data_IF_497979961041
#
_entry.id   IF_497979961041
#
_cell.length_a   1.000
_cell.length_b   1.000
_cell.length_c   1.000
_cell.angle_alpha   90.00
_cell.angle_beta   90.00
_cell.angle_gamma   90.00
#
_symmetry.space_group_name_H-M   'P 1'
#
loop_
_entity.id
_entity.type
_entity.pdbx_description
1 polymer ?
#
# COMPACT_ATOMS: atom_id res chain seq x y z
N UNK A 1 -51.51 -18.64 -5.94
CA UNK A 1 -50.49 -17.47 -6.36
C UNK A 1 -49.37 -17.55 -6.80
N UNK A 2 -49.20 -17.46 -8.06
CA UNK A 2 -47.83 -17.74 -8.67
C UNK A 2 -46.64 -16.50 -8.17
N UNK A 3 -45.98 -17.09 -7.66
CA UNK A 3 -44.48 -15.97 -8.11
C UNK A 3 -44.03 -15.03 -9.09
N UNK A 4 -43.60 -14.16 -9.09
CA UNK A 4 -42.77 -13.90 -10.66
C UNK A 4 -41.37 -14.21 -10.52
N UNK A 5 -40.68 -14.38 -11.66
CA UNK A 5 -39.26 -14.71 -11.80
C UNK A 5 -38.28 -13.00 -11.53
N UNK A 6 -36.99 -13.77 -10.71
CA UNK A 6 -36.04 -12.57 -10.36
C UNK A 6 -35.53 -12.15 -11.56
N UNK A 7 -35.34 -11.25 -11.97
CA UNK A 7 -34.85 -11.11 -13.52
C UNK A 7 -33.23 -10.86 -13.11
N UNK A 8 -32.23 -11.75 -13.90
CA UNK A 8 -30.81 -11.54 -14.02
C UNK A 8 -29.93 -9.86 -14.21
N UNK A 9 -29.66 -9.40 -13.29
CA UNK A 9 -29.27 -8.00 -14.02
C UNK A 9 -28.04 -8.80 -14.06
N UNK A 10 -27.40 -8.95 -14.90
CA UNK A 10 -25.78 -8.63 -15.65
C UNK A 10 -24.95 -7.70 -15.09
N UNK A 11 -23.67 -8.17 -14.45
CA UNK A 11 -22.34 -7.44 -13.80
C UNK A 11 -22.48 -6.25 -15.18
N UNK A 12 -22.70 -4.88 -15.22
CA UNK A 12 -22.03 -3.53 -16.01
C UNK A 12 -20.08 -4.12 -16.15
N UNK A 13 -19.89 -4.28 -15.35
CA UNK A 13 -18.06 -4.40 -14.86
C UNK A 13 -17.41 -5.18 -15.81
N UNK A 14 -18.31 -6.26 -16.64
CA UNK A 14 -17.39 -6.43 -17.59
C UNK A 14 -17.66 -6.29 -19.19
N UNK A 15 -18.21 -5.28 -19.07
CA UNK A 15 -18.68 -5.14 -20.61
C UNK A 15 -17.13 -3.94 -21.18
N UNK A 16 -17.09 -4.49 -22.88
CA UNK A 16 -16.25 -3.31 -23.23
C UNK A 16 -17.23 -1.82 -23.37
N UNK A 17 -16.04 -1.07 -23.48
CA UNK A 17 -15.97 0.35 -23.91
C UNK A 17 -17.24 0.86 -24.91
N UNK A 18 -18.38 1.46 -24.89
CA UNK A 18 -18.71 1.93 -25.83
C UNK A 18 -18.20 2.72 -26.91
N UNK A 19 -18.02 2.78 -28.52
CA UNK A 19 -17.61 3.94 -29.23
C UNK A 19 -17.78 5.07 -28.69
N UNK A 20 -19.17 5.24 -28.31
CA UNK A 20 -19.03 6.58 -27.66
C UNK A 20 -18.22 7.17 -26.23
N UNK A 21 -18.35 6.39 -25.45
CA UNK A 21 -17.47 6.63 -24.41
C UNK A 21 -16.09 6.38 -24.92
N UNK A 22 -15.78 5.59 -25.87
CA UNK A 22 -14.28 5.67 -26.13
C UNK A 22 -14.14 7.50 -27.00
N UNK A 23 -15.12 7.63 -27.74
CA UNK A 23 -14.97 9.32 -28.41
C UNK A 23 -14.95 9.96 -27.28
N UNK A 24 -15.62 10.16 -26.05
CA UNK A 24 -15.68 11.14 -24.93
C UNK A 24 -14.50 10.73 -24.47
N UNK A 25 -13.64 9.80 -24.01
CA UNK A 25 -12.16 9.91 -23.76
C UNK A 25 -11.11 10.46 -24.82
N UNK A 26 -11.39 10.86 -25.77
CA UNK A 26 -10.53 11.27 -26.94
C UNK A 26 -10.79 12.71 -27.31
N UNK A 27 -11.57 13.08 -26.77
CA UNK A 27 -12.30 14.46 -26.97
C UNK A 27 -11.47 14.87 -25.49
N UNK A 28 -11.64 14.33 -24.66
CA UNK A 28 -11.59 15.00 -23.16
C UNK A 28 -9.84 15.25 -22.70
N UNK A 29 -9.08 14.19 -23.74
CA UNK A 29 -7.88 14.31 -24.13
C UNK A 29 -7.03 14.86 -24.99
N UNK A 30 -7.72 15.12 -26.18
CA UNK A 30 -7.38 16.34 -27.33
C UNK A 30 -8.16 17.77 -26.50
N UNK A 31 -9.07 17.51 -25.42
CA UNK A 31 -9.27 19.41 -25.02
C UNK A 31 -7.99 19.37 -23.97
N UNK A 32 -7.66 18.72 -23.40
CA UNK A 32 -6.25 18.80 -22.19
C UNK A 32 -5.55 19.31 -22.65
N UNK A 33 -4.72 18.81 -24.22
CA UNK A 33 -3.59 18.89 -25.31
C UNK A 33 -3.74 20.10 -25.84
N UNK A 34 -5.38 20.48 -26.26
CA UNK A 34 -5.16 22.26 -26.60
C UNK A 34 -5.13 22.93 -25.45
N UNK A 35 -5.43 23.24 -24.44
CA UNK A 35 -5.01 23.88 -23.28
C UNK A 35 -3.56 23.96 -22.87
N UNK A 36 -2.82 22.94 -23.21
CA UNK A 36 -1.22 22.82 -23.23
C UNK A 36 -1.12 23.86 -24.19
N UNK A 37 -1.22 23.82 -25.36
CA UNK A 37 -0.71 24.58 -26.94
C UNK A 37 -0.87 25.95 -26.86
N UNK A 38 -2.15 26.61 -26.17
CA UNK A 38 -2.60 27.53 -25.98
C UNK A 38 -1.80 28.78 -25.11
N UNK A 39 -1.51 28.03 -24.19
CA UNK A 39 -0.15 28.46 -23.41
C UNK A 39 1.19 28.89 -23.37
N UNK A 40 1.69 28.24 -24.80
CA UNK A 40 2.97 28.42 -25.14
C UNK A 40 3.09 29.19 -26.07
N UNK A 41 2.45 29.91 -26.89
CA UNK A 41 2.34 30.83 -28.00
C UNK A 41 2.10 32.35 -27.71
N UNK A 42 2.24 32.57 -26.51
CA UNK A 42 2.21 33.85 -26.14
C UNK A 42 3.76 34.60 -25.31
N UNK A 43 4.98 34.52 -25.71
CA UNK A 43 6.49 35.50 -25.67
C UNK A 43 7.42 34.78 -26.97
N UNK A 44 7.69 35.18 -27.94
CA UNK A 44 8.64 35.31 -28.64
C UNK A 44 10.10 36.17 -28.25
N UNK A 45 11.06 36.44 -27.66
CA UNK A 45 12.76 36.47 -27.76
C UNK A 45 13.78 36.37 -27.35
N UNK A 46 14.94 35.43 -27.82
CA UNK A 46 16.24 36.15 -26.80
C UNK A 46 16.97 35.16 -26.02
N UNK A 47 18.20 34.56 -27.28
CA UNK A 47 19.52 34.67 -26.74
C UNK A 47 20.06 33.20 -25.80
N UNK A 48 20.90 32.58 -25.95
CA UNK A 48 21.63 31.53 -25.53
C UNK A 48 22.85 31.92 -24.28
N UNK A 49 23.21 31.12 -23.45
CA UNK A 49 24.64 30.41 -23.43
C UNK A 49 24.66 29.56 -22.48
N UNK A 50 25.97 28.75 -22.59
CA UNK A 50 26.08 27.37 -21.77
C UNK A 50 26.78 27.33 -20.55
N UNK A 51 25.98 26.33 -20.08
CA UNK A 51 26.93 25.33 -18.91
C UNK A 51 27.50 25.83 -17.76
N UNK A 52 26.85 25.50 -16.59
CA UNK A 52 27.65 24.85 -15.25
C UNK A 52 26.93 23.56 -14.38
N UNK A 53 27.47 22.85 -13.44
CA UNK A 53 26.42 21.73 -12.75
C UNK A 53 26.85 22.34 -11.36
N UNK A 54 25.88 22.28 -10.14
CA UNK A 54 26.18 22.06 -9.31
C UNK A 54 24.82 21.55 -8.06
N UNK A 55 24.15 20.68 -7.56
CA UNK A 55 24.10 19.96 -6.79
C UNK A 55 22.89 20.55 -5.45
N UNK A 56 21.93 19.85 -5.28
CA UNK A 56 21.06 20.12 -3.89
C UNK A 56 20.46 19.13 -3.57
N UNK A 57 21.03 18.67 -2.65
CA UNK A 57 20.69 17.57 -1.65
C UNK A 57 19.34 16.87 -0.95
N UNK A 58 19.03 15.86 -0.92
CA UNK A 58 18.45 15.17 -0.01
C UNK A 58 18.01 15.01 1.17
N UNK A 59 16.83 15.62 1.88
CA UNK A 59 16.80 15.12 3.34
C UNK A 59 16.98 13.50 3.84
N UNK A 60 17.26 13.18 5.22
CA UNK A 60 17.83 11.87 5.65
C UNK A 60 17.21 10.66 5.50
N UNK A 61 17.31 9.66 5.23
CA UNK A 61 16.89 8.18 5.80
C UNK A 61 17.73 7.77 7.04
N UNK A 62 17.60 7.67 8.01
CA UNK A 62 18.17 7.01 9.33
C UNK A 62 17.06 7.00 10.07
N UNK A 63 17.44 4.69 10.33
CA UNK A 63 17.33 4.19 10.59
C UNK A 63 17.71 2.85 10.37
N UNK A 64 18.70 2.06 10.59
CA UNK A 64 19.32 0.93 10.71
C UNK A 64 21.03 0.82 9.93
N UNK A 65 22.05 0.41 11.36
CA UNK A 65 22.79 -0.11 11.04
C UNK A 65 23.86 -0.05 12.42
N UNK A 66 24.46 -1.22 12.37
CA UNK A 66 25.57 -1.19 13.98
C UNK A 66 26.96 -0.46 14.30
N UNK A 67 26.76 -0.07 15.10
CA UNK A 67 28.23 0.83 15.68
C UNK A 67 29.52 -0.18 15.61
N UNK A 68 30.26 -0.08 14.63
CA UNK A 68 31.83 -0.66 15.36
C UNK A 68 32.53 0.91 15.63
N UNK A 69 32.79 1.13 17.01
CA UNK A 69 33.90 2.40 17.67
C UNK A 69 35.37 2.76 16.82
N UNK A 70 35.47 3.82 16.23
CA UNK A 70 36.43 4.33 16.35
C UNK A 70 36.84 5.72 16.91
N UNK A 71 37.09 5.94 17.42
CA UNK A 71 37.29 8.04 18.06
C UNK A 71 37.62 8.89 17.09
N UNK A 72 37.55 9.83 17.45
CA UNK A 72 37.99 10.98 17.79
C UNK A 72 37.03 12.38 17.91
N UNK A 73 37.25 12.57 19.01
CA UNK A 73 37.49 14.65 19.81
C UNK A 73 37.16 15.64 18.63
N UNK A 74 36.81 16.39 19.38
CA UNK A 74 36.90 18.13 19.58
C UNK A 74 35.58 18.95 18.22
N UNK A 75 34.47 19.61 19.11
CA UNK A 75 34.37 21.23 19.88
C UNK A 75 34.66 22.28 18.91
N UNK A 76 33.51 23.11 19.69
CA UNK A 76 33.16 24.38 19.78
C UNK A 76 33.47 25.22 18.09
N UNK A 77 32.37 26.24 18.10
CA UNK A 77 31.62 26.93 18.87
C UNK A 77 30.75 28.42 18.52
N UNK A 78 29.65 28.35 18.76
CA UNK A 78 28.76 29.27 18.53
C UNK A 78 29.64 30.57 18.06
N UNK A 79 28.80 31.46 17.64
CA UNK A 79 28.45 32.69 17.98
C UNK A 79 27.64 33.70 17.00
N UNK A 80 26.53 34.20 17.19
CA UNK A 80 25.73 35.25 16.29
C UNK A 80 26.49 36.55 17.36
N UNK A 81 26.26 37.48 16.79
CA UNK A 81 24.70 38.58 16.86
C UNK A 81 24.40 39.35 15.69
N UNK A 82 23.08 39.18 15.66
CA UNK A 82 22.01 40.56 15.70
C UNK A 82 22.24 41.57 14.92
N UNK A 83 21.36 42.02 13.98
CA UNK A 83 20.34 43.23 13.40
C UNK A 83 21.15 44.41 11.89
N UNK A 84 20.62 44.54 11.13
CA UNK A 84 20.27 45.91 10.84
C UNK A 84 18.91 45.40 9.38
N UNK A 85 18.16 46.19 10.03
CA UNK A 85 16.88 46.26 8.64
C UNK A 85 17.46 47.15 7.99
N UNK A 86 17.62 46.57 6.49
CA UNK A 86 17.45 47.51 5.43
C UNK A 86 16.57 47.20 4.30
N UNK A 87 15.49 47.58 3.54
CA UNK A 87 14.63 47.27 2.95
C UNK A 87 14.91 47.41 1.81
N UNK A 88 15.33 46.06 0.50
CA UNK A 88 15.59 46.16 -0.46
C UNK A 88 14.69 44.81 -0.99
N UNK A 89 13.69 45.76 -1.80
CA UNK A 89 12.60 44.71 -2.98
C UNK A 89 12.94 43.51 -3.71
N UNK A 90 13.34 42.53 -3.16
CA UNK A 90 13.45 41.87 -4.51
C UNK A 90 12.71 40.98 -5.21
N UNK A 91 12.60 41.33 -6.67
CA UNK A 91 11.94 40.68 -7.32
C UNK A 91 11.64 39.24 -7.23
N UNK A 92 11.30 38.40 -6.50
CA UNK A 92 11.29 37.02 -6.93
C UNK A 92 10.97 36.56 -8.25
N UNK A 93 11.39 35.73 -8.78
CA UNK A 93 11.07 34.98 -9.63
C UNK A 93 10.32 34.53 -9.29
N UNK A 94 9.23 34.52 -9.72
CA UNK A 94 8.03 33.60 -9.70
C UNK A 94 8.48 32.07 -10.56
N UNK A 95 9.73 31.43 -10.33
CA UNK A 95 9.66 29.96 -11.29
C UNK A 95 8.38 28.96 -11.17
N UNK A 96 7.83 29.03 -12.63
CA UNK A 96 6.77 29.00 -13.53
C UNK A 96 6.38 26.81 -12.60
N UNK A 97 6.17 26.65 -11.64
CA UNK A 97 5.67 25.42 -10.87
C UNK A 97 4.76 25.15 -12.48
N UNK A 98 5.62 23.99 -12.92
CA UNK A 98 4.68 23.31 -13.85
C UNK A 98 4.20 21.99 -13.09
N UNK A 99 2.97 22.80 -13.52
CA UNK A 99 1.48 21.94 -12.88
C UNK A 99 1.68 20.44 -13.29
N UNK A 100 2.18 19.73 -12.07
CA UNK A 100 2.12 17.93 -12.15
C UNK A 100 0.79 18.05 -12.98
N UNK A 101 0.33 17.24 -13.76
CA UNK A 101 -0.69 16.48 -13.83
C UNK A 101 -0.77 15.68 -12.98
N UNK A 102 -1.68 15.43 -11.69
CA UNK A 102 -1.67 14.43 -11.02
C UNK A 102 -3.13 13.57 -11.77
N UNK A 103 -2.77 12.40 -12.06
CA UNK A 103 -4.10 11.95 -12.68
C UNK A 103 -4.49 11.42 -11.38
N UNK A 104 -5.57 12.00 -11.28
CA UNK A 104 -6.79 11.86 -9.95
C UNK A 104 -7.64 9.90 -10.51
N UNK A 105 -6.58 9.43 -10.07
CA UNK A 105 -7.31 8.16 -9.98
C UNK A 105 -8.73 7.66 -8.33
N UNK A 106 -9.65 6.98 -8.97
CA UNK A 106 -10.74 6.78 -7.67
C UNK A 106 -10.27 6.06 -6.63
N UNK A 107 -10.73 6.26 -5.35
CA UNK A 107 -10.09 5.42 -4.44
C UNK A 107 -10.69 3.67 -4.42
N UNK A 108 -9.47 2.98 -4.07
CA UNK A 108 -9.97 1.73 -3.93
C UNK A 108 -10.29 1.33 -1.62
N UNK A 109 -11.07 0.94 -2.19
CA UNK A 109 -11.99 0.01 -0.23
C UNK A 109 -12.17 -1.15 -0.83
N UNK A 110 -12.27 -1.69 -0.04
CA UNK A 110 -13.00 -2.76 0.25
C UNK A 110 -14.47 -3.10 0.61
N UNK A 111 -14.85 -4.06 -0.27
CA UNK A 111 -16.59 -4.00 -0.18
C UNK A 111 -16.96 -4.45 0.25
N UNK A 112 -16.36 -6.14 0.39
CA UNK A 112 -17.43 -7.16 1.24
C UNK A 112 -17.42 -7.32 2.82
N UNK A 113 -17.43 -8.19 3.11
CA UNK A 113 -17.85 -7.93 4.85
C UNK A 113 -16.82 -8.02 5.77
N UNK A 114 -15.96 -7.22 6.89
CA UNK A 114 -15.31 -6.76 7.38
C UNK A 114 -16.23 -7.84 9.14
N UNK A 115 -15.11 -9.05 8.92
CA UNK A 115 -15.45 -9.53 10.38
C UNK A 115 -14.90 -9.15 11.22
N UNK A 116 -14.56 -8.19 12.22
CA UNK A 116 -14.37 -7.94 13.30
C UNK A 116 -14.09 -8.81 14.46
N UNK A 117 -13.12 -9.59 15.53
CA UNK A 117 -13.13 -10.55 15.88
C UNK A 117 -11.49 -9.82 17.31
N UNK A 118 -12.88 -9.74 18.72
CA UNK A 118 -11.83 -9.28 19.72
C UNK A 118 -11.51 -10.13 20.76
N UNK A 119 -12.86 -10.65 20.64
CA UNK A 119 -12.13 -12.04 22.18
C UNK A 119 -11.47 -13.05 21.47
N UNK A 120 -10.97 -13.80 22.73
CA UNK A 120 -10.17 -15.31 21.77
C UNK A 120 -11.46 -16.24 21.16
N UNK A 121 -12.65 -16.31 21.68
CA UNK A 121 -13.58 -17.19 21.07
C UNK A 121 -13.92 -16.49 19.57
N UNK A 122 -14.24 -15.18 19.64
CA UNK A 122 -14.50 -14.70 17.73
C UNK A 122 -13.33 -15.11 17.18
N UNK A 123 -12.10 -14.53 17.64
CA UNK A 123 -10.79 -15.07 16.88
C UNK A 123 -10.70 -16.67 16.45
N UNK A 124 -11.12 -17.52 17.60
CA UNK A 124 -11.20 -18.91 17.23
C UNK A 124 -12.04 -19.11 16.65
N UNK A 125 -13.42 -18.37 16.35
CA UNK A 125 -14.46 -19.13 15.01
C UNK A 125 -14.39 -18.19 13.54
N UNK A 126 -13.31 -17.26 13.93
CA UNK A 126 -12.83 -16.53 12.62
C UNK A 126 -11.82 -17.42 12.35
N UNK A 127 -10.59 -18.09 12.75
CA UNK A 127 -9.47 -19.10 12.15
C UNK A 127 -10.08 -20.63 11.72
N UNK A 128 -12.02 -20.93 12.65
CA UNK A 128 -12.08 -21.91 11.70
C UNK A 128 -12.78 -21.82 10.41
N UNK A 129 -13.56 -20.68 10.40
CA UNK A 129 -13.98 -20.08 9.35
C UNK A 129 -12.57 -19.97 8.09
N UNK A 130 -12.52 -19.15 8.41
CA UNK A 130 -11.02 -19.33 7.67
C UNK A 130 -10.36 -20.59 6.86
N UNK A 131 -9.87 -21.43 8.00
CA UNK A 131 -9.66 -23.13 7.37
C UNK A 131 -10.51 -23.49 7.09
N UNK A 132 -11.89 -23.41 7.07
CA UNK A 132 -12.70 -23.85 6.13
C UNK A 132 -12.96 -23.43 4.62
N UNK A 133 -12.75 -22.04 4.57
CA UNK A 133 -12.09 -20.91 3.42
C UNK A 133 -11.19 -21.73 2.75
N UNK A 134 -10.10 -21.92 2.97
CA UNK A 134 -8.98 -22.32 2.63
C UNK A 134 -9.23 -24.31 1.83
N UNK A 135 -9.35 -24.58 2.57
CA UNK A 135 -9.53 -26.15 2.52
C UNK A 135 -10.74 -26.45 1.18
N UNK A 136 -11.89 -25.72 1.64
CA UNK A 136 -12.44 -25.66 0.29
C UNK A 136 -11.80 -25.05 -0.87
N UNK A 137 -11.17 -24.12 -1.36
CA UNK A 137 -10.33 -23.14 -1.93
C UNK A 137 -9.44 -24.26 -2.69
N UNK A 138 -8.65 -24.80 -1.50
CA UNK A 138 -7.31 -25.68 -1.94
C UNK A 138 -8.26 -26.79 -2.87
N UNK A 139 -9.06 -27.54 -2.85
CA UNK A 139 -10.30 -28.61 -3.55
C UNK A 139 -10.46 -27.92 -4.92
N UNK A 140 -10.98 -27.12 -5.22
CA UNK A 140 -11.18 -26.38 -6.13
C UNK A 140 -10.61 -25.64 -6.99
N UNK A 141 -9.21 -25.15 -6.45
CA UNK A 141 -7.94 -24.64 -7.03
C UNK A 141 -6.80 -24.83 -6.87
N UNK A 142 -6.48 -25.83 -6.30
CA UNK A 142 -5.32 -26.71 -5.81
C UNK A 142 -4.35 -25.38 -5.41
N UNK A 143 -4.37 -24.18 -5.38
CA UNK A 143 -3.48 -23.10 -4.72
C UNK A 143 -4.46 -22.59 -3.79
N UNK A 144 -3.61 -22.25 -2.72
CA UNK A 144 -4.66 -20.56 -1.82
C UNK A 144 -3.72 -19.66 -1.76
N UNK A 145 -4.00 -18.33 -1.91
CA UNK A 145 -2.83 -17.45 -1.49
C UNK A 145 -4.07 -16.48 -0.27
N UNK A 146 -3.71 -15.89 0.54
CA UNK A 146 -4.36 -14.99 1.49
C UNK A 146 -3.90 -13.75 1.74
N UNK A 147 -4.27 -12.60 1.18
CA UNK A 147 -3.52 -11.33 1.71
C UNK A 147 -3.64 -11.01 3.33
N UNK A 148 -2.84 -10.83 4.03
CA UNK A 148 -2.06 -10.34 5.01
C UNK A 148 -1.55 -9.09 5.33
N UNK A 149 -2.20 -8.59 6.44
CA UNK A 149 -1.25 -7.53 6.70
C UNK A 149 -1.27 -7.14 8.47
N UNK A 150 -0.26 -6.25 9.00
CA UNK A 150 -0.85 -6.33 10.16
C UNK A 150 -0.60 -4.77 11.06
N UNK A 151 -1.19 -4.77 12.21
CA UNK A 151 -0.97 -2.86 12.51
C UNK A 151 -0.67 -2.88 14.19
N UNK A 152 0.18 -2.08 14.19
CA UNK A 152 0.43 -1.83 15.41
C UNK A 152 1.02 -0.27 16.69
N UNK A 153 0.52 0.08 17.45
CA UNK A 153 0.81 1.00 17.78
C UNK A 153 2.08 1.72 17.78
N UNK A 154 1.82 2.92 16.85
CA UNK A 154 3.61 3.61 17.56
C UNK A 154 4.18 3.92 18.04
N UNK A 155 5.63 3.42 18.51
CA UNK A 155 5.78 4.90 19.48
C UNK A 155 6.92 6.02 18.68
N UNK A 156 7.04 7.02 19.59
CA UNK A 156 7.71 7.86 18.74
C UNK A 156 8.90 8.72 19.52
N UNK A 157 9.14 8.02 20.71
CA UNK A 157 9.74 8.15 21.80
C UNK A 157 10.96 7.89 21.30
N UNK A 158 12.20 8.48 21.26
CA UNK A 158 13.50 7.79 20.90
C UNK A 158 14.25 6.28 21.57
N UNK A 159 14.32 5.23 21.44
CA UNK A 159 14.43 4.36 22.17
C UNK A 159 13.58 3.41 22.66
N UNK A 160 12.39 4.15 22.99
CA UNK A 160 11.08 3.14 23.09
C UNK A 160 10.50 2.32 21.70
N UNK A 161 11.00 0.82 21.69
CA UNK A 161 10.31 0.05 21.00
C UNK A 161 8.84 0.21 20.59
N UNK A 162 8.73 0.37 19.06
CA UNK A 162 6.69 0.11 19.01
C UNK A 162 6.13 -0.57 19.60
N UNK A 163 5.11 -0.52 19.90
CA UNK A 163 3.94 -1.74 20.62
C UNK A 163 4.05 -2.94 19.69
N UNK A 164 3.25 -4.20 20.30
CA UNK A 164 3.03 -5.26 19.72
C UNK A 164 2.12 -5.27 18.36
N UNK A 165 2.20 -6.08 17.80
CA UNK A 165 1.55 -6.48 16.11
C UNK A 165 0.13 -6.61 17.23
N UNK A 166 -0.63 -5.45 16.96
CA UNK A 166 -1.79 -5.74 17.67
C UNK A 166 -3.16 -5.91 17.20
N UNK A 167 -3.09 -6.09 15.87
CA UNK A 167 -4.16 -6.07 14.65
C UNK A 167 -3.87 -6.85 13.47
N UNK A 168 -4.47 -8.10 13.57
CA UNK A 168 -3.81 -9.16 12.03
C UNK A 168 -4.94 -8.54 11.19
N UNK A 169 -4.34 -8.96 9.53
CA UNK A 169 -5.84 -8.94 8.44
C UNK A 169 -5.66 -9.90 7.51
N UNK A 170 -6.73 -10.63 7.56
CA UNK A 170 -6.12 -11.64 6.53
C UNK A 170 -7.96 -11.59 5.67
N UNK A 171 -7.77 -11.54 4.00
CA UNK A 171 -8.56 -11.65 3.37
C UNK A 171 -8.37 -12.97 2.18
N UNK A 172 -9.00 -13.78 1.46
CA UNK A 172 -8.91 -14.87 0.32
C UNK A 172 -9.73 -14.36 -0.34
N UNK A 173 -10.68 -13.76 -0.32
CA UNK A 173 -11.64 -13.04 -1.93
C UNK A 173 -12.00 -12.16 -1.11
N UNK A 174 -13.20 -10.99 -2.03
CA UNK A 174 -14.01 -10.34 -2.46
C UNK A 174 -15.07 -10.29 -1.27
N UNK A 175 -15.11 -11.15 -0.62
CA UNK A 175 -16.78 -11.69 -0.04
C UNK A 175 -16.33 -11.15 1.65
N UNK A 176 -15.28 -11.68 2.27
CA UNK A 176 -15.40 -11.28 3.42
C UNK A 176 -13.47 -11.30 3.87
N UNK A 177 -13.47 -10.38 4.43
CA UNK A 177 -11.81 -9.84 5.36
C UNK A 177 -12.04 -9.84 6.95
N UNK A 178 -11.47 -10.50 7.53
CA UNK A 178 -10.87 -10.76 8.91
C UNK A 178 -9.85 -9.70 9.83
N UNK A 179 -10.56 -8.87 10.45
CA UNK A 179 -9.82 -8.15 11.37
C UNK A 179 -9.76 -8.65 12.53
N UNK A 180 -8.17 -8.98 13.21
CA UNK A 180 -8.32 -10.62 14.51
C UNK A 180 -7.63 -8.85 15.46
N UNK A 181 -8.03 -8.80 16.40
CA UNK A 181 -7.44 -7.86 17.17
C UNK A 181 -6.64 -8.74 18.48
N UNK A 182 -5.41 -9.35 17.71
CA UNK A 182 -4.76 -9.94 18.32
C UNK A 182 -3.84 -9.70 19.97
N UNK A 183 -3.60 -8.72 20.14
CA UNK A 183 -3.55 -8.00 21.49
C UNK A 183 -4.17 -8.54 22.45
N UNK A 184 -5.81 -8.19 22.21
CA UNK A 184 -6.55 -8.82 23.38
C UNK A 184 -6.67 -10.58 23.28
N UNK A 185 -7.20 -10.91 21.72
CA UNK A 185 -7.49 -12.34 22.19
C UNK A 185 -5.88 -13.23 21.95
N UNK A 186 -5.12 -13.10 21.77
CA UNK A 186 -3.73 -13.84 21.48
C UNK A 186 -4.05 -14.63 20.16
N UNK A 187 -3.36 -15.30 19.76
CA UNK A 187 -3.09 -16.43 18.78
C UNK A 187 -3.70 -17.37 19.08
N UNK A 188 -5.07 -18.02 19.16
CA UNK A 188 -5.33 -19.05 19.17
C UNK A 188 -5.06 -20.15 18.51
N UNK A 189 -4.47 -21.52 18.69
CA UNK A 189 -3.62 -22.80 17.83
C UNK A 189 -4.62 -23.00 16.75
N UNK A 190 -5.54 -22.73 16.42
CA UNK A 190 -6.92 -22.45 15.10
C UNK A 190 -5.82 -21.81 13.55
N UNK A 191 -5.62 -20.37 14.81
CA UNK A 191 -5.26 -19.36 13.80
C UNK A 191 -3.66 -19.68 13.48
N UNK A 192 -3.14 -20.03 14.12
CA UNK A 192 -1.34 -20.38 14.81
C UNK A 192 -1.40 -21.80 13.64
N UNK A 193 -1.99 -22.45 13.50
CA UNK A 193 -2.18 -23.77 12.29
C UNK A 193 -2.36 -23.04 10.85
N UNK A 194 -3.01 -22.17 10.58
CA UNK A 194 -3.50 -21.63 9.37
C UNK A 194 -2.30 -20.64 8.89
N UNK A 195 -1.79 -19.57 10.42
CA UNK A 195 -0.50 -19.05 9.81
C UNK A 195 1.18 -19.83 9.37
N UNK A 196 1.02 -20.97 9.84
CA UNK A 196 2.12 -21.98 9.66
C UNK A 196 2.13 -22.90 8.79
N UNK A 197 0.79 -23.07 8.30
CA UNK A 197 0.65 -24.28 7.17
C UNK A 197 1.47 -23.65 5.93
N UNK A 198 2.48 -24.35 5.47
CA UNK A 198 3.56 -24.27 4.40
C UNK A 198 2.70 -24.10 3.18
N UNK A 199 1.33 -24.88 2.79
CA UNK A 199 1.03 -25.07 1.34
C UNK A 199 -0.48 -23.74 1.42
N UNK A 200 -0.22 -22.88 2.57
CA UNK A 200 -0.67 -21.37 2.19
C UNK A 200 0.07 -20.16 2.17
N UNK A 201 -0.52 -19.50 0.85
CA UNK A 201 0.81 -18.23 0.65
C UNK A 201 0.14 -16.72 1.50
N UNK A 202 0.76 -16.36 1.97
CA UNK A 202 0.35 -15.16 2.74
C UNK A 202 1.28 -13.68 1.50
N UNK A 203 0.20 -12.99 1.50
CA UNK A 203 0.83 -12.04 -0.06
C UNK A 203 0.86 -10.83 0.70
N UNK A 204 1.48 -9.68 0.62
CA UNK A 204 1.86 -8.82 0.75
C UNK A 204 2.54 -8.02 0.60
N UNK A 205 3.49 -6.72 0.69
CA UNK A 205 4.37 -5.49 0.49
C UNK A 205 5.47 -5.35 1.35
N UNK A 206 6.49 -5.97 1.58
CA UNK A 206 7.37 -6.13 2.53
C UNK A 206 7.11 -7.24 3.14
N UNK A 207 6.34 -8.18 3.36
CA UNK A 207 5.16 -9.30 4.29
C UNK A 207 6.21 -9.65 5.35
N UNK A 208 7.81 -10.13 4.38
CA UNK A 208 8.79 -10.97 5.62
C UNK A 208 9.07 -10.07 7.14
N UNK A 209 8.49 -8.76 7.18
CA UNK A 209 8.81 -7.69 8.07
C UNK A 209 7.67 -7.80 8.92
N UNK A 210 6.39 -7.84 8.48
CA UNK A 210 5.41 -8.60 9.34
C UNK A 210 5.47 -9.52 9.69
N UNK A 211 5.45 -10.70 9.00
CA UNK A 211 6.40 -12.34 10.08
C UNK A 211 7.13 -12.67 10.94
N UNK A 212 8.22 -11.77 10.75
CA UNK A 212 9.08 -11.32 11.61
C UNK A 212 8.90 -10.74 12.56
N UNK A 213 7.65 -9.99 12.89
CA UNK A 213 6.88 -9.29 14.00
C UNK A 213 6.56 -9.93 14.96
N UNK A 214 5.63 -10.59 14.25
CA UNK A 214 4.82 -11.82 14.33
C UNK A 214 5.39 -12.98 15.24
N UNK A 215 6.48 -13.38 14.58
CA UNK A 215 7.25 -13.93 15.79
C UNK A 215 7.96 -13.20 16.98
N UNK A 216 8.41 -12.13 16.69
CA UNK A 216 8.93 -11.81 18.16
C UNK A 216 8.37 -11.20 19.37
N UNK A 217 6.69 -11.32 18.35
CA UNK A 217 5.81 -10.67 19.56
C UNK A 217 4.61 -11.76 19.86
N UNK A 218 4.54 -12.22 19.21
CA UNK A 218 3.63 -13.49 19.69
C UNK A 218 4.24 -15.11 19.45
N UNK A 219 5.68 -15.29 19.24
CA UNK A 219 6.21 -16.73 19.24
C UNK A 219 5.19 -17.46 18.21
N UNK A 220 4.75 -17.01 16.92
CA UNK A 220 3.90 -17.46 15.85
C UNK A 220 4.76 -17.61 14.22
N UNK A 221 4.83 -18.65 13.66
CA UNK A 221 5.93 -18.57 12.71
C UNK A 221 4.85 -18.19 11.23
N UNK A 222 4.73 -17.18 10.75
CA UNK A 222 4.09 -16.70 9.49
C UNK A 222 4.76 -17.59 8.29
N UNK A 223 4.34 -18.74 7.53
CA UNK A 223 4.70 -19.62 6.91
C UNK A 223 4.61 -18.97 5.26
N UNK A 224 5.36 -19.40 4.44
CA UNK A 224 4.99 -19.50 2.64
C UNK A 224 4.77 -18.04 2.66
N UNK A 225 5.62 -16.88 2.40
CA UNK A 225 5.42 -15.67 1.79
C UNK A 225 5.97 -15.43 0.50
N UNK A 226 5.16 -14.60 -0.16
CA UNK A 226 5.22 -14.07 -1.65
C UNK A 226 5.05 -12.58 -1.61
N UNK A 227 6.52 -11.93 -1.22
CA UNK A 227 6.48 -10.72 -1.37
C UNK A 227 5.97 -9.66 -3.00
N UNK A 228 4.71 -9.20 -2.86
CA UNK A 228 4.19 -8.50 -3.88
C UNK A 228 5.55 -7.19 -4.62
N UNK A 229 6.49 -6.94 -3.90
CA UNK A 229 7.45 -6.27 -4.79
C UNK A 229 8.16 -6.72 -5.31
N UNK A 230 8.54 -8.11 -4.94
CA UNK A 230 9.70 -9.19 -5.67
C UNK A 230 8.75 -9.95 -6.41
N UNK A 231 7.50 -9.67 -6.37
CA UNK A 231 6.81 -10.31 -7.85
C UNK A 231 6.68 -9.66 -8.84
N UNK A 232 5.94 -8.67 -8.44
CA UNK A 232 6.28 -7.15 -9.26
C UNK A 232 7.57 -6.98 -10.55
N UNK A 233 8.65 -6.99 -10.03
CA UNK A 233 9.35 -6.95 -10.43
C UNK A 233 10.02 -8.10 -11.48
N UNK A 234 9.57 -9.55 -11.06
CA UNK A 234 9.58 -10.45 -11.73
C UNK A 234 8.76 -10.35 -13.23
N UNK A 235 7.47 -9.73 -13.16
CA UNK A 235 6.42 -9.97 -13.80
C UNK A 235 5.97 -8.86 -14.15
N UNK A 236 6.33 -7.76 -14.07
CA UNK A 236 6.67 -6.33 -14.98
C UNK A 236 7.68 -5.66 -15.48
N UNK A 237 7.79 -5.66 -16.84
CA UNK A 237 8.62 -5.23 -18.02
C UNK A 237 9.19 -4.00 -17.58
N UNK A 238 9.35 -3.50 -16.00
CA UNK A 238 10.15 -2.52 -16.13
C UNK A 238 11.62 -2.53 -15.37
N UNK A 239 11.87 -1.21 -14.67
CA UNK A 239 13.52 -1.50 -14.30
C UNK A 239 13.29 -2.02 -12.54
N UNK A 240 13.77 -2.75 -12.04
CA UNK A 240 13.43 -3.30 -10.50
C UNK A 240 13.32 -2.48 -9.52
N UNK A 241 11.99 -1.97 -8.97
CA UNK A 241 12.53 -0.95 -7.79
C UNK A 241 11.55 -1.56 -6.67
N UNK A 242 11.61 -0.64 -5.47
CA UNK A 242 11.03 -1.07 -4.23
C UNK A 242 9.69 -0.52 -4.48
N UNK A 243 9.01 -1.31 -5.03
CA UNK A 243 6.97 -1.28 -5.33
C UNK A 243 6.83 -0.88 -3.28
N UNK A 244 5.44 0.11 -2.85
CA UNK A 244 4.54 0.19 -2.35
C UNK A 244 2.97 -0.33 -2.70
N UNK A 245 2.66 -0.78 -1.80
CA UNK A 245 1.20 -1.22 -2.17
C UNK A 245 0.05 -0.19 -2.12
N UNK A 246 0.49 1.08 -2.14
CA UNK A 246 -0.15 1.94 -2.89
C UNK A 246 0.52 2.37 -4.22
N UNK A 247 1.51 2.14 -4.67
CA UNK A 247 2.08 2.45 -6.06
C UNK A 247 2.00 1.47 -7.05
N UNK A 248 1.76 -0.08 -6.57
CA UNK A 248 0.97 -0.89 -7.01
C UNK A 248 -0.23 -0.88 -7.46
N UNK A 249 -0.83 -0.83 -6.49
CA UNK A 249 -2.30 -0.53 -6.70
C UNK A 249 -2.36 0.59 -8.04
N UNK A 250 -1.79 1.60 -8.06
CA UNK A 250 -1.96 2.39 -9.01
C UNK A 250 -1.61 2.35 -10.55
N UNK A 251 -0.49 1.61 -9.97
CA UNK A 251 -0.05 0.98 -11.40
C UNK A 251 -0.71 -0.09 -12.35
N UNK A 252 -1.28 -1.18 -11.04
CA UNK A 252 -2.03 -2.21 -11.64
C UNK A 252 -3.23 -1.98 -11.56
N UNK A 253 -4.23 -0.91 -10.89
CA UNK A 253 -5.50 -1.08 -11.28
C UNK A 253 -6.01 0.34 -11.10
N UNK A 254 -5.30 1.53 -11.30
CA UNK A 254 -5.44 2.26 -12.11
C UNK A 254 -6.46 2.95 -10.77
N UNK A 255 -5.71 2.89 -9.43
CA UNK A 255 -6.82 3.25 -8.36
C UNK A 255 -5.86 3.91 -7.11
N UNK A 256 -6.05 4.70 -6.91
CA UNK A 256 -5.39 5.15 -5.17
C UNK A 256 -5.99 4.39 -4.23
N UNK A 257 -4.83 3.85 -3.38
CA UNK A 257 -5.29 3.58 -1.98
C UNK A 257 -4.63 4.53 -0.80
N UNK A 258 -6.21 5.14 -0.07
CA UNK A 258 -5.55 6.24 0.93
C UNK A 258 -5.15 5.34 2.00
N UNK A 259 -3.77 6.23 2.87
CA UNK A 259 -3.05 5.82 3.30
C UNK A 259 -2.93 7.37 5.17
N UNK A 260 -4.18 7.82 5.13
CA UNK A 260 -4.68 8.74 6.15
C UNK A 260 -3.35 8.64 7.13
N UNK A 261 -2.58 8.86 7.44
CA UNK A 261 -1.72 9.50 8.76
C UNK A 261 -2.51 9.33 10.14
N UNK A 262 -3.25 9.88 10.08
CA UNK A 262 -4.16 9.95 11.73
C UNK A 262 -4.58 8.31 12.10
N UNK A 263 -4.84 7.46 10.83
CA UNK A 263 -5.36 6.06 10.77
C UNK A 263 -4.48 5.44 11.26
N UNK A 264 -3.31 5.16 10.01
CA UNK A 264 -1.96 4.72 10.12
C UNK A 264 -1.20 4.56 11.00
N UNK A 265 -0.83 6.03 11.92
CA UNK A 265 -0.71 6.11 13.06
C UNK A 265 -1.40 6.51 14.72
N UNK A 266 -2.08 5.57 14.38
CA UNK A 266 -3.54 5.26 15.85
C UNK A 266 -3.01 4.22 16.77
N UNK A 267 -3.85 4.67 17.51
CA UNK A 267 -3.56 3.74 19.14
C UNK A 267 -3.85 2.07 18.32
N UNK A 268 -3.86 1.78 17.64
CA UNK A 268 -4.13 0.36 17.23
C UNK A 268 -4.24 -0.65 18.43
N UNK A 269 -3.77 -0.52 19.70
CA UNK A 269 -4.11 -1.22 20.75
C UNK A 269 -5.03 -0.77 21.57
N UNK A 270 -5.83 0.01 20.99
CA UNK A 270 -7.51 0.45 22.05
C UNK A 270 -8.47 -0.27 21.72
N UNK A 271 -8.85 -0.42 23.04
CA UNK A 271 -10.44 -1.52 23.37
C UNK A 271 -11.15 -1.88 21.91
N UNK A 272 -11.81 -0.95 21.35
CA UNK A 272 -12.46 -1.23 19.79
C UNK A 272 -11.34 -0.41 19.09
N UNK A 273 -11.87 -0.74 17.98
CA UNK A 273 -11.08 -0.20 16.53
C UNK A 273 -12.30 0.91 16.10
N UNK A 274 -12.19 1.97 15.24
CA UNK A 274 -13.46 2.83 14.55
C UNK A 274 -13.36 2.30 13.50
N UNK A 275 -14.44 2.46 13.11
CA UNK A 275 -14.90 1.61 11.32
C UNK A 275 -14.30 2.18 10.82
N UNK A 276 -13.68 3.03 10.52
CA UNK A 276 -12.42 3.68 9.49
C UNK A 276 -10.94 3.21 9.70
N UNK A 277 -10.64 2.52 10.92
CA UNK A 277 -9.57 1.67 11.15
C UNK A 277 -9.97 0.28 10.51
N UNK A 278 -11.05 -0.04 11.06
CA UNK A 278 -11.59 -2.02 10.33
C UNK A 278 -11.80 -1.64 8.81
N UNK A 279 -12.11 -0.47 8.45
CA UNK A 279 -12.01 -0.44 7.26
C UNK A 279 -10.89 -0.58 5.97
N UNK A 280 -10.19 0.92 6.65
CA UNK A 280 -8.57 0.85 6.13
C UNK A 280 -7.67 -0.19 6.29
N UNK A 281 -7.87 -1.54 7.74
CA UNK A 281 -6.84 -2.54 7.84
C UNK A 281 -7.78 -3.74 7.02
N UNK A 282 -9.41 -3.90 6.44
CA UNK A 282 -9.41 -4.61 5.45
C UNK A 282 -9.30 -4.36 4.23
N UNK A 283 -9.49 -3.06 4.00
CA UNK A 283 -8.53 -2.88 2.38
C UNK A 283 -7.26 -3.22 1.97
N UNK A 284 -6.45 -3.09 3.15
CA UNK A 284 -4.69 -3.33 2.78
C UNK A 284 -4.48 -4.78 3.09
N UNK A 285 -4.91 -5.37 3.29
CA UNK A 285 -5.16 -7.00 3.35
C UNK A 285 -6.06 -7.66 1.77
N UNK A 286 -6.77 -7.03 1.50
CA UNK A 286 -7.84 -7.07 0.59
C UNK A 286 -6.76 -7.16 -0.33
N UNK A 287 -5.80 -5.13 -0.81
CA UNK A 287 -5.51 -5.28 -1.83
C UNK A 287 -4.18 -5.71 -1.95
N UNK A 288 -3.96 -6.57 -1.13
CA UNK A 288 -2.03 -7.52 -1.06
C UNK A 288 -2.71 -8.65 -2.29
N UNK A 289 -3.93 -9.03 -1.54
CA UNK A 289 -5.01 -10.33 -2.21
C UNK A 289 -4.80 -10.10 -3.39
N UNK A 290 -5.70 -8.86 -3.93
CA UNK A 290 -6.18 -8.64 -5.28
C UNK A 290 -5.42 -8.23 -6.09
N UNK A 291 -3.91 -7.63 -5.66
CA UNK A 291 -3.16 -7.36 -6.77
C UNK A 291 -1.82 -8.51 -6.53
N UNK A 292 -2.06 -9.85 -5.96
CA UNK A 292 -1.32 -11.06 -6.12
C UNK A 292 -2.55 -11.65 -7.42
N UNK A 293 -3.80 -12.00 -7.04
CA UNK A 293 -4.39 -12.41 -8.49
C UNK A 293 -3.78 -11.76 -9.75
N UNK A 294 -4.36 -10.37 -9.43
CA UNK A 294 -3.69 -9.51 -10.62
C UNK A 294 -1.89 -9.83 -11.42
N UNK A 295 -1.17 -10.12 -10.89
CA UNK A 295 0.11 -10.19 -10.89
C UNK A 295 0.53 -11.65 -11.44
N UNK A 296 -0.28 -12.52 -11.01
CA UNK A 296 -0.51 -13.80 -11.31
C UNK A 296 -0.96 -14.26 -12.62
N UNK A 297 -2.14 -13.15 -13.04
CA UNK A 297 -2.57 -13.52 -14.42
C UNK A 297 -1.52 -12.84 -15.70
N UNK A 298 -0.56 -11.97 -15.28
CA UNK A 298 0.28 -11.55 -15.75
C UNK A 298 1.32 -12.63 -16.88
N UNK A 299 1.65 -12.39 -17.78
CA UNK A 299 2.64 -13.79 -18.89
C UNK A 299 3.79 -13.81 -18.17
N UNK A 300 4.34 -14.61 -18.00
CA UNK A 300 5.78 -14.78 -17.32
C UNK A 300 6.67 -13.60 -18.78
N UNK A 301 7.80 -13.31 -18.17
CA UNK A 301 8.75 -12.51 -18.65
C UNK A 301 9.89 -13.46 -19.85
N UNK A 302 9.43 -13.89 -20.65
CA UNK A 302 10.08 -15.01 -21.41
C UNK A 302 11.59 -14.28 -21.52
N UNK A 303 12.84 -13.99 -21.03
CA UNK A 303 13.72 -13.93 -21.60
C UNK A 303 14.64 -14.52 -22.54
N UNK A 304 14.03 -13.61 -23.74
CA UNK A 304 15.02 -13.98 -25.11
C UNK A 304 16.19 -13.89 -24.46
N UNK A 305 16.65 -13.61 -24.19
CA UNK A 305 18.59 -13.45 -24.16
C UNK A 305 18.87 -15.14 -24.48
N UNK A 306 19.25 -15.73 -25.46
CA UNK A 306 19.62 -16.55 -26.16
C UNK A 306 21.50 -15.51 -25.97
#
# INVERSE_FOLDING_TARGET
>A
METPPISSESNDWDRPFTEEELHEIDVAFQSATKRLQNSEDSSSAGDGDENRRKSRRRLPESLFVFDFQNEATNSMSSLSPCTRSRSQCSYSFRSSTQAKIVMQYPEISFKGRVIYSRTTKEVENSAVELLNFVEEKKRKEGHVALGFDIEWRPSFRKGVAPGKAAVMQICGDKSSCYVLHIIHSGIPQTLQSLLEDPTVVKVGVWIANDAYKVSVDHNVSVKTLEDLSELANKKLDEEPKKWSLASLTEKLLAKQLPKPRKIRLGNWEANELSKEKLQYAATDAFVSWYLYQALKSLPEIVDNKT
#
